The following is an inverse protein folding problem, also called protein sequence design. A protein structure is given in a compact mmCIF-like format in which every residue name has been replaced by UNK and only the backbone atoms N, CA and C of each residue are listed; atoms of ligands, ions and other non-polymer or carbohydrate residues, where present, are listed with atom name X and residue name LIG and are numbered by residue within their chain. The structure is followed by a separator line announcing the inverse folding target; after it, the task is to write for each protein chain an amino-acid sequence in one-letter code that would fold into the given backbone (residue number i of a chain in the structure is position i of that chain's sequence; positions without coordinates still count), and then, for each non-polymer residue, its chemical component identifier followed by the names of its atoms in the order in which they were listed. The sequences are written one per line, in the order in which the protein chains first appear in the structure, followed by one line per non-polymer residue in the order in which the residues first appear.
data_IF_246423215087
#
_entry.id   IF_246423215087
#
_cell.length_a   1.000
_cell.length_b   1.000
_cell.length_c   1.000
_cell.angle_alpha   90.00
_cell.angle_beta   90.00
_cell.angle_gamma   90.00
#
_symmetry.space_group_name_H-M   'P 1'
#
loop_
_entity.id
_entity.type
_entity.pdbx_description
1 polymer ?
#
# COMPACT_ATOMS: atom_id res chain seq x y z
N UNK A 1 4.43 -13.29 -7.07
CA UNK A 1 4.03 -13.86 -8.07
C UNK A 1 5.14 -14.84 -8.49
N UNK A 2 6.37 -14.78 -7.42
CA UNK A 2 7.47 -15.34 -7.72
C UNK A 2 7.39 -16.84 -7.71
N UNK A 3 5.96 -17.31 -7.59
CA UNK A 3 6.01 -18.51 -6.90
C UNK A 3 4.82 -19.46 -7.43
N UNK A 4 4.50 -18.93 -8.29
CA UNK A 4 4.04 -20.12 -9.00
C UNK A 4 4.80 -20.91 -9.93
N UNK A 5 5.40 -21.35 -9.67
CA UNK A 5 6.40 -22.66 -10.13
C UNK A 5 5.02 -23.48 -10.50
N UNK A 6 4.73 -23.42 -11.86
CA UNK A 6 3.86 -24.41 -12.64
C UNK A 6 3.95 -25.50 -12.67
N UNK A 7 5.24 -25.87 -11.75
CA UNK A 7 5.83 -27.22 -11.41
C UNK A 7 6.06 -27.57 -9.80
N UNK A 8 4.70 -27.79 -8.59
CA UNK A 8 5.35 -27.43 -7.82
C UNK A 8 6.41 -28.71 -7.21
N UNK A 9 7.04 -28.36 -6.03
CA UNK A 9 8.22 -29.36 -6.14
C UNK A 9 8.24 -30.36 -4.93
N UNK A 10 7.54 -31.84 -5.01
CA UNK A 10 7.10 -32.75 -4.44
C UNK A 10 8.35 -32.63 -2.87
N UNK A 11 9.21 -32.01 -2.79
CA UNK A 11 9.75 -32.39 -1.49
C UNK A 11 9.05 -31.05 -0.36
N UNK A 12 8.59 -31.91 0.48
CA UNK A 12 7.92 -30.84 1.29
C UNK A 12 8.64 -29.80 1.90
N UNK A 13 10.10 -30.50 2.37
CA UNK A 13 10.99 -29.54 3.06
C UNK A 13 11.68 -28.45 2.17
N UNK A 14 11.32 -28.80 0.84
CA UNK A 14 11.40 -27.22 -0.17
C UNK A 14 10.95 -25.65 0.32
N UNK A 15 11.87 -24.83 -0.14
CA UNK A 15 11.57 -23.77 0.58
C UNK A 15 10.10 -22.48 0.10
N UNK A 16 9.81 -23.51 -0.93
CA UNK A 16 8.93 -23.11 -1.86
C UNK A 16 7.77 -22.86 -0.92
N UNK A 17 6.96 -24.37 -0.19
CA UNK A 17 6.19 -24.97 1.09
C UNK A 17 6.87 -23.82 2.42
N UNK A 18 7.84 -23.16 2.66
CA UNK A 18 8.12 -22.72 3.98
C UNK A 18 7.37 -21.63 3.72
N UNK A 19 6.30 -20.66 3.24
CA UNK A 19 5.78 -19.90 3.18
C UNK A 19 5.56 -19.02 4.68
N UNK A 20 6.87 -18.05 5.20
CA UNK A 20 7.00 -17.14 6.23
C UNK A 20 6.17 -15.97 5.80
N UNK A 21 5.46 -15.59 4.58
CA UNK A 21 5.10 -14.49 4.19
C UNK A 21 6.02 -13.33 3.70
N UNK A 22 6.81 -13.81 3.95
CA UNK A 22 8.38 -12.49 3.55
C UNK A 22 8.33 -12.34 1.90
N UNK A 23 8.20 -13.68 1.81
CA UNK A 23 8.52 -13.49 -0.19
C UNK A 23 7.84 -13.01 -0.62
N UNK A 24 6.37 -12.94 -0.54
CA UNK A 24 5.62 -12.95 -1.39
C UNK A 24 5.52 -10.62 -1.43
N UNK A 25 6.20 -10.60 -0.04
CA UNK A 25 5.77 -9.02 -0.28
C UNK A 25 7.12 -8.50 -1.02
N UNK A 26 8.48 -9.29 -1.04
CA UNK A 26 10.00 -9.08 -1.17
C UNK A 26 9.69 -8.89 -2.92
N UNK A 27 10.99 -8.48 -3.65
CA UNK A 27 11.51 -8.80 -4.89
C UNK A 27 12.86 -9.80 -4.53
N UNK A 28 13.09 -10.51 -5.70
CA UNK A 28 14.22 -11.18 -5.80
C UNK A 28 15.22 -10.91 -4.94
N UNK A 29 16.03 -10.06 -4.90
CA UNK A 29 16.80 -9.70 -3.54
C UNK A 29 16.48 -9.38 -2.16
N UNK A 30 15.38 -9.85 -1.55
CA UNK A 30 14.42 -10.05 -0.11
C UNK A 30 14.09 -8.70 0.15
N UNK A 31 13.95 -7.07 -0.74
CA UNK A 31 14.04 -5.31 -0.65
C UNK A 31 12.11 -5.47 -0.92
N UNK A 32 11.35 -5.31 1.07
CA UNK A 32 10.27 -4.54 0.35
C UNK A 32 10.12 -3.82 -0.17
N UNK A 33 9.28 -4.22 -1.52
CA UNK A 33 9.05 -2.52 -2.51
C UNK A 33 8.15 -1.85 -1.77
N UNK A 34 7.50 -1.97 -1.04
CA UNK A 34 6.71 -0.64 -0.38
C UNK A 34 7.41 0.29 0.59
N UNK A 35 8.74 -0.27 0.91
CA UNK A 35 9.67 0.63 1.42
C UNK A 35 10.74 1.49 0.33
N UNK A 36 10.42 1.04 -1.00
CA UNK A 36 11.45 1.62 -1.71
C UNK A 36 11.22 3.15 -2.82
N UNK A 37 9.67 4.10 -2.12
CA UNK A 37 9.52 5.47 -2.33
C UNK A 37 10.49 6.31 -2.35
N UNK A 38 11.26 6.15 -1.80
CA UNK A 38 12.50 7.53 -0.98
C UNK A 38 13.94 7.00 -1.85
N UNK A 39 14.47 5.91 -1.19
CA UNK A 39 15.37 5.21 -2.05
C UNK A 39 15.97 4.70 -2.99
N UNK A 40 14.73 4.05 -3.83
CA UNK A 40 14.77 4.05 -4.95
C UNK A 40 15.86 2.92 -5.73
N UNK A 41 16.37 1.83 -4.57
CA UNK A 41 17.63 1.16 -4.75
C UNK A 41 17.27 0.07 -5.71
N UNK A 42 16.14 -0.28 -6.02
CA UNK A 42 15.85 -1.33 -6.47
C UNK A 42 15.24 -1.49 -8.24
N UNK A 43 15.57 -1.96 -9.04
CA UNK A 43 14.96 -1.84 -10.05
C UNK A 43 13.17 -1.64 -10.31
N UNK A 44 12.83 -2.11 -9.92
CA UNK A 44 11.08 -2.30 -10.14
C UNK A 44 10.76 -0.63 -9.64
N UNK A 45 11.14 0.28 -8.41
CA UNK A 45 10.56 1.52 -7.93
C UNK A 45 11.20 2.03 -9.05
N UNK A 46 12.63 2.09 -9.50
CA UNK A 46 13.00 2.91 -10.77
C UNK A 46 12.27 2.97 -11.69
N UNK A 47 11.43 1.93 -12.11
CA UNK A 47 10.35 1.91 -13.40
C UNK A 47 9.17 2.38 -13.01
N UNK A 48 8.71 2.17 -11.91
CA UNK A 48 7.17 2.86 -11.75
C UNK A 48 7.58 4.18 -11.60
N UNK A 49 8.55 4.72 -10.75
CA UNK A 49 8.83 6.41 -10.22
C UNK A 49 9.07 6.72 -11.41
N UNK A 50 9.52 6.44 -12.33
CA UNK A 50 9.88 6.82 -14.26
C UNK A 50 8.18 6.65 -14.58
N UNK A 51 7.90 6.08 -14.32
CA UNK A 51 6.36 6.30 -15.27
C UNK A 51 5.47 7.49 -13.83
N UNK A 52 5.13 7.34 -13.18
CA UNK A 52 4.79 8.52 -12.10
C UNK A 52 5.22 9.55 -12.78
N UNK A 53 6.40 9.76 -12.97
CA UNK A 53 7.01 10.95 -13.34
C UNK A 53 6.69 11.92 -15.08
N UNK A 54 6.26 10.42 -15.96
CA UNK A 54 6.44 11.18 -17.17
C UNK A 54 4.70 11.00 -17.44
N UNK A 55 3.78 10.24 -16.33
CA UNK A 55 1.96 10.60 -16.83
C UNK A 55 1.69 11.55 -15.87
N UNK A 56 2.23 12.22 -14.35
CA UNK A 56 1.80 12.93 -13.90
C UNK A 56 0.77 12.83 -13.36
N UNK A 57 0.04 11.35 -12.62
CA UNK A 57 -1.37 11.55 -12.42
C UNK A 57 -1.61 12.29 -11.16
N UNK A 58 -3.30 12.63 -11.78
CA UNK A 58 -3.76 13.62 -10.44
C UNK A 58 -4.13 13.00 -9.63
N UNK A 59 -4.56 11.44 -9.57
CA UNK A 59 -5.25 10.47 -8.60
C UNK A 59 -4.12 8.93 -8.21
N UNK A 60 -3.33 8.77 -7.48
CA UNK A 60 -3.05 7.43 -7.46
C UNK A 60 -4.09 7.11 -6.31
N UNK A 61 -3.96 5.56 -6.02
CA UNK A 61 -4.91 4.98 -5.25
C UNK A 61 -3.67 3.94 -5.14
N UNK A 62 -3.70 3.43 -3.77
CA UNK A 62 -2.61 2.52 -3.49
C UNK A 62 -3.65 1.42 -2.48
N UNK A 63 -3.76 0.03 -3.26
CA UNK A 63 -4.30 -1.05 -2.38
C UNK A 63 -3.57 -2.09 -1.66
N UNK A 64 -4.14 -1.83 -0.50
CA UNK A 64 -3.53 -3.03 0.40
C UNK A 64 -4.44 -3.84 1.18
N UNK A 65 -4.38 -5.13 2.01
CA UNK A 65 -4.86 -6.04 2.27
C UNK A 65 -4.73 -5.61 4.04
N UNK A 66 -6.00 -6.15 4.15
CA UNK A 66 -5.93 -5.91 5.98
C UNK A 66 -6.58 -7.28 6.68
N UNK A 67 -5.55 -7.27 7.89
CA UNK A 67 -6.00 -8.64 8.83
C UNK A 67 -7.25 -8.44 8.86
N UNK A 68 -7.57 -9.87 8.66
CA UNK A 68 -8.82 -10.38 8.85
C UNK A 68 -9.73 -10.12 10.00
N UNK A 69 -9.33 -9.47 11.39
CA UNK A 69 -9.70 -9.36 12.40
C UNK A 69 -9.39 -7.58 12.23
N UNK A 70 -9.33 -6.91 11.65
CA UNK A 70 -9.39 -5.48 11.58
C UNK A 70 -10.16 -4.84 10.34
N UNK A 71 -10.63 -3.49 11.15
CA UNK A 71 -11.77 -2.95 10.21
C UNK A 71 -10.92 -2.10 8.93
N UNK A 72 -11.89 -1.89 7.78
CA UNK A 72 -11.64 -0.93 6.58
C UNK A 72 -10.66 0.42 7.73
N UNK A 73 -9.65 1.05 6.46
CA UNK A 73 -9.52 2.25 6.65
C UNK A 73 -8.59 2.99 5.41
N UNK A 74 -8.63 4.49 5.35
CA UNK A 74 -8.52 4.85 4.16
C UNK A 74 -7.69 6.37 4.63
N UNK A 75 -7.73 6.96 3.70
CA UNK A 75 -7.42 8.67 3.27
C UNK A 75 -8.06 9.81 3.69
N UNK A 76 -8.23 10.79 4.47
CA UNK A 76 -7.17 10.88 4.70
C UNK A 76 -6.62 10.51 5.99
N UNK A 77 -5.13 10.80 6.26
CA UNK A 77 -4.49 10.86 7.21
C UNK A 77 -4.66 11.76 8.95
N UNK A 78 -4.25 11.23 9.92
CA UNK A 78 -3.87 12.16 10.75
C UNK A 78 -3.60 13.57 10.42
N UNK A 79 -4.48 14.61 10.80
CA UNK A 79 -3.94 15.77 9.68
C UNK A 79 -2.25 16.22 10.66
N UNK A 80 -2.31 16.17 12.09
CA UNK A 80 -0.88 16.32 12.62
C UNK A 80 0.65 15.55 12.16
N UNK A 81 0.12 14.84 11.20
CA UNK A 81 0.76 13.96 10.65
C UNK A 81 1.53 13.63 9.39
N UNK A 82 0.21 14.67 8.57
CA UNK A 82 0.68 14.78 7.27
C UNK A 82 1.75 15.62 6.97
N UNK A 83 2.82 15.09 5.67
CA UNK A 83 3.77 15.70 5.07
C UNK A 83 3.24 17.20 5.05
N UNK A 84 4.29 18.46 5.20
CA UNK A 84 4.34 20.01 5.14
C UNK A 84 3.96 20.24 3.63
N UNK A 85 4.47 19.39 2.89
CA UNK A 85 3.99 19.76 1.01
C UNK A 85 2.84 19.30 0.69
N UNK A 86 2.47 18.40 1.40
CA UNK A 86 0.70 18.08 1.09
C UNK A 86 0.22 19.51 0.71
N UNK A 87 -0.22 19.80 -0.75
CA UNK A 87 -1.36 21.09 -0.43
C UNK A 87 -2.95 21.02 0.47
N UNK A 88 -3.47 21.65 1.02
CA UNK A 88 -4.96 21.51 1.82
C UNK A 88 -5.82 21.08 0.26
N UNK A 89 -5.65 21.85 -0.98
CA UNK A 89 -6.29 20.81 -1.91
C UNK A 89 -6.80 19.22 -2.14
N UNK A 90 -5.13 19.13 -1.88
CA UNK A 90 -5.08 17.68 -1.77
C UNK A 90 -5.79 16.81 -1.15
N UNK A 91 -5.71 17.51 0.37
CA UNK A 91 -6.46 16.73 1.20
C UNK A 91 -7.82 16.84 1.69
N UNK A 92 -8.54 18.00 0.98
CA UNK A 92 -10.06 18.40 0.79
C UNK A 92 -10.13 17.75 -0.16
N UNK A 93 -9.84 17.40 -1.48
CA UNK A 93 -10.11 16.35 -3.13
C UNK A 93 -9.83 14.80 -2.05
N UNK A 94 -9.20 14.27 -1.13
CA UNK A 94 -9.17 13.47 -0.94
C UNK A 94 -10.04 12.83 0.44
N UNK A 95 -10.78 13.82 0.89
CA UNK A 95 -12.00 13.75 1.78
C UNK A 95 -13.47 13.73 1.18
N UNK A 96 -13.50 14.33 -0.28
CA UNK A 96 -14.39 14.57 -0.86
C UNK A 96 -14.98 12.51 -1.62
N UNK A 97 -13.26 12.24 -1.90
CA UNK A 97 -13.15 10.84 -2.85
C UNK A 97 -13.45 10.09 -1.88
N UNK A 98 -13.54 9.65 -0.66
CA UNK A 98 -13.61 8.94 0.39
C UNK A 98 -14.71 9.17 0.72
N UNK A 99 -15.58 9.84 1.04
CA UNK A 99 -17.24 9.72 1.12
C UNK A 99 -17.97 8.74 0.68
N UNK A 100 -18.22 8.69 -0.65
CA UNK A 100 -19.10 7.57 -1.24
C UNK A 100 -18.62 6.25 -0.90
N UNK A 101 -17.19 6.09 -0.23
CA UNK A 101 -16.43 4.48 0.59
C UNK A 101 -17.52 4.44 1.81
N UNK A 102 -17.31 5.72 2.49
CA UNK A 102 -17.74 5.95 3.86
C UNK A 102 -19.44 5.07 3.77
N UNK A 103 -20.47 6.59 3.15
CA UNK A 103 -21.79 6.20 2.84
C UNK A 103 -21.75 4.61 2.46
N UNK A 104 -21.26 3.61 1.43
CA UNK A 104 -21.06 2.32 1.41
C UNK A 104 -20.92 1.35 2.54
N UNK A 105 -20.25 2.16 3.26
CA UNK A 105 -19.70 1.03 3.79
C UNK A 105 -20.51 1.06 5.63
N UNK A 106 -20.88 2.29 6.04
CA UNK A 106 -22.56 2.62 6.46
C UNK A 106 -23.75 1.90 6.25
N UNK A 107 -24.00 1.66 5.03
CA UNK A 107 -25.10 1.15 4.23
C UNK A 107 -24.51 -0.51 5.04
N UNK A 108 -23.98 -0.91 4.72
CA UNK A 108 -23.35 -2.32 4.73
C UNK A 108 -23.30 -2.46 6.56
N UNK A 109 -23.47 -1.29 7.64
CA UNK A 109 -23.05 -1.75 8.69
C UNK A 109 -21.76 -2.21 9.02
N UNK A 110 -20.49 -1.48 8.35
CA UNK A 110 -19.28 -2.57 8.61
C UNK A 110 -18.41 -1.26 8.22
N UNK A 111 -17.36 -1.35 9.74
CA UNK A 111 -16.36 -0.77 10.76
C UNK A 111 -15.42 -0.10 9.67
N UNK A 112 -14.85 0.94 9.74
CA UNK A 112 -13.85 1.63 8.90
C UNK A 112 -13.43 2.62 9.93
N UNK A 113 -12.38 3.07 9.42
CA UNK A 113 -11.43 4.91 10.32
C UNK A 113 -11.03 5.21 9.05
N UNK A 114 -11.08 7.01 9.37
CA UNK A 114 -9.79 7.77 8.49
C UNK A 114 -8.93 8.01 9.64
N UNK A 115 -8.15 8.40 9.44
CA UNK A 115 -6.79 9.01 10.22
C UNK A 115 -6.15 8.35 11.36
N UNK A 116 -5.94 7.51 11.43
CA UNK A 116 -5.59 6.93 12.96
C UNK A 116 -4.51 5.71 12.47
N UNK A 117 -4.48 5.37 11.43
CA UNK A 117 -3.35 4.59 11.44
C UNK A 117 -2.20 5.14 10.01
N UNK A 118 -1.09 4.64 11.18
CA UNK A 118 0.33 4.72 10.09
C UNK A 118 0.61 6.34 9.96
N UNK A 119 1.90 6.72 9.87
CA UNK A 119 2.12 7.60 9.72
C UNK A 119 2.66 8.51 9.94
N UNK A 120 4.13 8.56 10.04
CA UNK A 120 5.39 9.65 10.50
C UNK A 120 5.72 10.55 9.33
N UNK A 121 6.11 11.31 8.53
CA UNK A 121 6.64 12.21 8.00
C UNK A 121 7.56 11.90 6.36
N UNK A 122 7.86 10.67 6.78
CA UNK A 122 8.91 10.01 5.80
C UNK A 122 8.79 8.75 5.43
N UNK A 123 7.76 8.10 5.84
CA UNK A 123 7.26 6.97 5.47
C UNK A 123 6.22 6.36 5.14
N UNK A 124 6.31 6.34 4.20
CA UNK A 124 4.57 6.02 3.69
C UNK A 124 4.59 4.26 3.77
N UNK A 125 3.65 4.16 5.05
CA UNK A 125 3.36 2.69 5.16
C UNK A 125 3.17 1.31 3.94
#
# INVERSE_FOLDING_TARGET
DTFSSKIPNPNPDHIEHNYDGRLARTNHYGFDLNRQWISITQPEPRAWIKKWHEWRPNLSVDYHEMGSSQTYYFSPGVPTRNHPLIPDTGLELMEKIVKPAEEFLDSQKRLYFHGDRYDHFFFIS
#
